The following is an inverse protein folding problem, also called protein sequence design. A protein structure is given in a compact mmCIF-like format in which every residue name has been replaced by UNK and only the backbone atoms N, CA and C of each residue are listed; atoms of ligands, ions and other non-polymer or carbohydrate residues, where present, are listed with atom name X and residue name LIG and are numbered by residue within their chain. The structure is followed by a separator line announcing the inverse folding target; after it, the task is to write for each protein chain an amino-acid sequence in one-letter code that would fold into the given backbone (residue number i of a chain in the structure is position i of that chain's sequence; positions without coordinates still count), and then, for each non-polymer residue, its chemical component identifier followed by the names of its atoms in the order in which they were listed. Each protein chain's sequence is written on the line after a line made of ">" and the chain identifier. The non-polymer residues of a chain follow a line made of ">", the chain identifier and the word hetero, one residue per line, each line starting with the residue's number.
data_IF_348189586697
#
_entry.id   IF_348189586697
#
_cell.length_a   1.000
_cell.length_b   1.000
_cell.length_c   1.000
_cell.angle_alpha   90.00
_cell.angle_beta   90.00
_cell.angle_gamma   90.00
#
_symmetry.space_group_name_H-M   'P 1'
#
loop_
_entity.id
_entity.type
_entity.pdbx_description
1 polymer ?
#
# COMPACT_ATOMS: atom_id res chain seq x y z
N UNK A 1 -9.19 -3.00 1.78
CA UNK A 1 -8.67 -2.22 3.06
C UNK A 1 -10.32 -1.62 3.02
N UNK A 2 -10.89 -1.81 4.45
CA UNK A 2 -12.10 -1.36 4.93
C UNK A 2 -11.41 0.22 5.75
N UNK A 3 -11.77 2.19 5.44
CA UNK A 3 -10.84 2.49 5.96
C UNK A 3 -12.21 3.55 6.81
N UNK A 4 -12.28 3.94 7.90
CA UNK A 4 -13.63 4.08 8.84
C UNK A 4 -12.55 5.12 9.40
N UNK A 5 -13.67 5.94 10.22
CA UNK A 5 -13.08 7.33 11.18
C UNK A 5 -12.59 8.16 10.47
N UNK A 6 -12.40 8.63 9.07
CA UNK A 6 -11.51 10.02 8.87
C UNK A 6 -13.04 10.76 8.76
N UNK A 7 -12.90 12.04 9.60
CA UNK A 7 -13.74 13.02 10.13
C UNK A 7 -13.07 14.66 9.52
N UNK A 8 -12.08 14.87 9.68
CA UNK A 8 -11.30 16.05 9.27
C UNK A 8 -10.70 15.55 8.03
N UNK A 9 -10.31 17.28 7.13
CA UNK A 9 -9.61 17.17 6.30
C UNK A 9 -7.88 17.08 6.33
N UNK A 10 -7.26 16.29 6.29
CA UNK A 10 -5.79 15.51 6.50
C UNK A 10 -5.87 14.90 7.31
N UNK A 11 -7.27 14.28 7.82
CA UNK A 11 -7.25 13.43 8.73
C UNK A 11 -6.71 11.43 7.87
N UNK A 12 -5.68 10.99 8.51
CA UNK A 12 -5.38 9.38 7.82
C UNK A 12 -5.15 8.13 8.49
N UNK A 13 -5.49 7.07 7.67
CA UNK A 13 -5.64 5.95 8.15
C UNK A 13 -5.00 5.07 6.85
N UNK A 14 -3.71 4.11 7.90
CA UNK A 14 -3.16 3.24 6.97
C UNK A 14 -3.46 1.86 7.05
N UNK A 15 -3.05 1.10 6.44
CA UNK A 15 -2.74 -0.26 6.56
C UNK A 15 -1.22 -0.51 6.19
N UNK A 16 -0.67 -1.67 6.71
CA UNK A 16 0.79 -2.31 6.47
C UNK A 16 0.28 -3.56 6.11
N UNK A 17 1.31 -4.35 5.45
CA UNK A 17 1.19 -5.20 5.06
C UNK A 17 2.75 -5.72 4.73
N UNK A 18 2.69 -7.25 5.61
CA UNK A 18 4.15 -7.92 5.68
C UNK A 18 4.07 -8.54 4.53
N UNK A 19 5.60 -8.69 3.56
CA UNK A 19 5.69 -9.82 2.65
C UNK A 19 7.02 -10.07 2.98
N UNK A 20 6.73 -11.63 2.72
CA UNK A 20 7.93 -12.24 3.26
C UNK A 20 8.00 -13.23 1.76
N UNK A 21 9.45 -12.72 1.35
CA UNK A 21 9.95 -13.72 0.33
C UNK A 21 10.28 -14.73 0.97
N UNK A 22 9.35 -16.22 1.21
CA UNK A 22 9.93 -17.73 1.33
C UNK A 22 11.11 -18.38 0.51
N UNK A 23 11.52 -17.96 -0.72
CA UNK A 23 12.76 -18.69 -1.70
C UNK A 23 13.91 -18.89 -1.13
N UNK A 24 14.23 -20.21 -1.27
CA UNK A 24 15.33 -20.60 -0.38
C UNK A 24 16.94 -19.84 -1.20
N UNK A 25 16.61 -19.18 -1.88
CA UNK A 25 17.54 -18.55 -3.13
C UNK A 25 17.47 -17.12 -3.47
N UNK A 26 16.25 -17.32 -4.02
CA UNK A 26 16.38 -15.77 -4.87
C UNK A 26 15.70 -14.74 -4.13
N UNK A 27 16.16 -13.25 -4.08
CA UNK A 27 15.45 -12.46 -3.96
C UNK A 27 14.46 -11.79 -4.76
N UNK A 28 13.73 -10.88 -4.05
CA UNK A 28 12.80 -10.53 -5.34
C UNK A 28 12.41 -8.67 -5.18
N UNK A 29 12.60 -8.44 -6.38
CA UNK A 29 11.90 -6.70 -6.25
C UNK A 29 10.91 -6.53 -6.32
N UNK A 30 10.32 -5.61 -5.33
CA UNK A 30 8.84 -4.99 -5.08
C UNK A 30 8.63 -4.23 -5.79
N UNK A 31 7.70 -3.49 -6.15
CA UNK A 31 6.92 -2.65 -6.68
C UNK A 31 5.57 -2.67 -6.03
N UNK A 32 4.96 -1.17 -6.34
CA UNK A 32 3.09 -1.47 -6.00
C UNK A 32 2.37 0.02 -6.21
N UNK A 33 1.49 -0.33 -6.79
CA UNK A 33 0.64 0.33 -7.40
C UNK A 33 -0.46 0.70 -6.48
N UNK A 34 -1.60 1.66 -6.50
CA UNK A 34 -2.66 1.47 -5.97
C UNK A 34 -3.63 2.70 -6.72
N UNK A 35 -4.76 1.63 -6.32
CA UNK A 35 -5.96 2.53 -7.42
C UNK A 35 -7.36 3.39 -6.54
N UNK A 36 -7.84 4.21 -6.41
CA UNK A 36 -9.11 4.12 -5.87
C UNK A 36 -10.25 5.14 -6.44
N UNK A 37 -11.28 4.63 -5.99
CA UNK A 37 -12.59 4.66 -6.86
C UNK A 37 -13.28 6.00 -6.41
N UNK A 38 -12.81 6.77 -5.31
CA UNK A 38 -13.10 8.06 -5.36
C UNK A 38 -11.96 9.25 -4.65
N UNK A 39 -11.18 9.33 -5.76
CA UNK A 39 -10.26 10.27 -6.04
C UNK A 39 -10.73 11.80 -5.34
N UNK A 40 -11.69 12.07 -5.33
CA UNK A 40 -12.58 13.55 -5.19
C UNK A 40 -12.11 13.70 -3.71
N UNK A 41 -12.74 12.83 -3.08
CA UNK A 41 -12.62 12.94 -1.37
C UNK A 41 -11.19 11.87 -0.86
N UNK A 42 -11.12 11.00 -1.48
CA UNK A 42 -10.07 10.49 -0.58
C UNK A 42 -8.35 10.43 -1.53
N UNK A 43 -7.38 10.80 -0.64
CA UNK A 43 -6.15 10.26 -1.68
C UNK A 43 -5.34 9.15 -1.03
N UNK A 44 -4.74 8.08 -1.82
CA UNK A 44 -4.28 7.07 -1.49
C UNK A 44 -2.58 7.39 -2.04
N UNK A 45 -1.72 6.61 -0.95
CA UNK A 45 -0.18 6.66 -1.64
C UNK A 45 -0.07 5.29 -0.64
N UNK A 46 1.47 4.60 -1.27
CA UNK A 46 1.82 3.56 -0.92
C UNK A 46 3.28 3.75 -0.37
N UNK A 47 4.05 2.91 0.37
CA UNK A 47 5.61 3.27 0.86
C UNK A 47 5.98 1.80 1.03
N UNK A 48 7.21 1.37 -0.03
CA UNK A 48 7.34 -0.27 0.66
C UNK A 48 8.95 0.46 1.34
N UNK A 49 8.72 -0.39 1.82
CA UNK A 49 10.11 -0.28 3.16
C UNK A 49 12.04 -0.61 2.61
N UNK A 50 11.43 -1.24 1.75
CA UNK A 50 12.85 -2.25 1.10
C UNK A 50 12.18 -2.93 0.09
N UNK A 51 12.88 -2.13 -1.36
CA UNK A 51 12.60 -2.35 -2.69
C UNK A 51 13.33 -3.78 -3.33
N UNK A 52 14.36 -4.39 -2.49
CA UNK A 52 14.18 -5.75 -3.34
C UNK A 52 14.68 -6.57 -1.54
N UNK A 53 14.24 -7.74 -1.42
CA UNK A 53 13.89 -8.40 -0.36
C UNK A 53 14.28 -10.02 -0.59
N UNK A 54 15.45 -10.08 0.07
CA UNK A 54 16.43 -11.45 -0.22
C UNK A 54 15.90 -12.67 0.24
N UNK A 55 16.16 -13.90 0.04
CA UNK A 55 15.48 -15.08 0.38
C UNK A 55 15.54 -15.17 2.00
N UNK A 56 14.51 -15.52 2.32
CA UNK A 56 14.07 -15.85 3.85
C UNK A 56 13.74 -14.43 4.57
N UNK A 57 14.10 -13.31 3.69
CA UNK A 57 13.95 -11.97 4.69
C UNK A 57 12.21 -11.04 4.29
N UNK A 58 11.91 -10.57 4.94
CA UNK A 58 10.59 -9.97 4.74
C UNK A 58 10.55 -8.43 4.75
N UNK A 59 9.83 -7.71 4.09
CA UNK A 59 9.74 -6.22 4.29
C UNK A 59 8.26 -5.75 4.47
N UNK A 60 7.98 -4.66 4.82
CA UNK A 60 6.30 -3.60 4.32
C UNK A 60 6.31 -2.88 3.58
N UNK A 61 4.89 -2.81 3.66
CA UNK A 61 4.29 -1.81 2.26
C UNK A 61 3.25 -1.41 3.29
N UNK A 62 3.47 0.05 3.46
CA UNK A 62 2.09 0.95 3.89
C UNK A 62 1.60 1.59 3.00
N UNK A 63 0.05 1.46 3.15
CA UNK A 63 -0.73 2.46 2.36
C UNK A 63 -1.52 2.84 3.31
N UNK A 64 -1.74 4.12 2.98
CA UNK A 64 -2.14 5.61 3.53
C UNK A 64 -2.97 6.56 2.81
N UNK A 65 -4.43 6.50 3.19
CA UNK A 65 -5.44 7.23 3.03
C UNK A 65 -5.85 8.03 3.51
N UNK A 66 -6.03 9.42 2.83
CA UNK A 66 -5.72 10.41 3.34
C UNK A 66 -7.55 11.44 3.28
N UNK A 67 -8.16 12.14 3.67
CA UNK A 67 -9.53 12.45 3.42
C UNK A 67 -8.85 13.98 3.34
N UNK A 68 -9.33 14.29 1.76
CA UNK A 68 -8.40 15.89 1.55
C UNK A 68 -9.56 16.32 0.96
N UNK A 69 -11.00 16.27 1.17
CA UNK A 69 -12.17 17.46 1.17
C UNK A 69 -13.15 17.41 1.83
N UNK A 70 -13.03 18.42 2.58
CA UNK A 70 -14.69 18.38 3.55
C UNK A 70 -15.41 20.39 3.16
N UNK A 71 -16.43 20.35 2.97
CA UNK A 71 -17.39 19.62 4.51
C UNK A 71 -17.81 17.96 3.58
N UNK A 72 -18.24 17.43 4.26
CA UNK A 72 -18.80 15.61 3.90
C UNK A 72 -20.16 16.11 4.43
N UNK A 73 -21.58 15.87 3.46
CA UNK A 73 -22.23 16.04 3.36
C UNK A 73 -23.58 15.20 3.55
N UNK A 74 -22.80 14.01 3.18
CA UNK A 74 -23.25 12.69 3.19
C UNK A 74 -21.93 11.57 3.67
N UNK A 75 -22.08 10.07 4.12
CA UNK A 75 -21.21 9.45 3.98
C UNK A 75 -20.36 9.23 2.97
N UNK A 76 -19.22 8.82 2.51
CA UNK A 76 -18.06 8.70 1.81
C UNK A 76 -17.89 7.58 1.35
N UNK A 77 -17.53 7.07 0.81
CA UNK A 77 -16.81 5.79 0.82
C UNK A 77 -15.83 5.52 -0.32
N UNK A 78 -14.73 4.94 -0.10
CA UNK A 78 -13.72 4.04 -1.17
C UNK A 78 -13.48 2.75 -1.12
N UNK A 79 -13.46 2.53 -2.43
CA UNK A 79 -12.72 0.94 -2.65
C UNK A 79 -10.83 1.29 -3.03
N UNK A 80 -10.37 0.99 -1.90
CA UNK A 80 -8.22 0.63 -2.58
C UNK A 80 -8.10 -0.45 -3.17
N UNK A 81 -7.80 -0.87 -4.13
CA UNK A 81 -7.06 -1.55 -4.70
C UNK A 81 -5.31 -1.34 -4.45
N UNK A 82 -4.72 -2.42 -4.55
CA UNK A 82 -3.51 -2.67 -4.03
C UNK A 82 -3.15 -3.68 -5.12
N UNK A 83 -1.97 -3.60 -6.31
CA UNK A 83 -1.19 -4.46 -6.77
C UNK A 83 -0.06 -4.57 -6.73
N UNK A 84 0.58 -5.48 -6.08
CA UNK A 84 2.37 -5.88 -5.51
C UNK A 84 2.37 -6.63 -6.48
N UNK A 85 3.68 -6.15 -6.87
CA UNK A 85 4.28 -7.46 -8.53
C UNK A 85 5.78 -7.29 -7.49
N UNK A 86 6.16 -8.96 -7.43
CA UNK A 86 7.23 -9.49 -7.06
C UNK A 86 7.71 -9.79 -8.07
N UNK A 87 9.40 -9.77 -8.70
CA UNK A 87 10.06 -9.55 -10.06
C UNK A 87 11.50 -10.61 -8.89
N UNK A 88 11.61 -12.28 -9.48
CA UNK A 88 12.43 -12.66 -9.06
C UNK A 88 14.10 -12.57 -9.23
N UNK A 89 14.79 -12.64 -8.40
CA UNK A 89 16.52 -12.34 -8.90
C UNK A 89 16.64 -13.38 -8.63
N UNK A 90 17.89 -13.95 -9.60
CA UNK A 90 18.97 -14.69 -9.10
C UNK A 90 19.64 -13.89 -8.29
N UNK A 91 20.32 -14.75 -7.59
CA UNK A 91 21.56 -14.54 -6.71
C UNK A 91 22.66 -14.38 -7.80
N UNK A 92 22.94 -13.34 -8.74
CA UNK A 92 24.07 -12.92 -9.38
C UNK A 92 25.13 -14.96 -9.53
N UNK A 93 25.04 -14.87 -10.48
CA UNK A 93 25.39 -15.86 -11.93
C UNK A 93 27.16 -14.88 -11.90
#
# INVERSE_FOLDING_TARGET
>A
MNVNGLTAKGDTATATYTIANTSADLSAVLSATTSNTNDEFFKVTQNIAKGTVAAGDSTTITVTVELIKTPITQDEETTIGVDITAEPQQPNA
#
